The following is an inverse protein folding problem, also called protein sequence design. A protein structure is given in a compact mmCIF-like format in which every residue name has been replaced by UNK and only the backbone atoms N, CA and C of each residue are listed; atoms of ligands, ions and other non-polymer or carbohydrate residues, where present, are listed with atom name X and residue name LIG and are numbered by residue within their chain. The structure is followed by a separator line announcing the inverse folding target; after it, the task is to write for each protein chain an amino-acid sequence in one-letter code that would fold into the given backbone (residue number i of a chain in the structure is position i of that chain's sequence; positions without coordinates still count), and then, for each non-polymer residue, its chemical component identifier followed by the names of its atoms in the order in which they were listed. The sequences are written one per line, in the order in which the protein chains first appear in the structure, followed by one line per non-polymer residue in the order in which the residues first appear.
data_IF_092537595254
#
_entry.id   IF_092537595254
#
_cell.length_a   1.000
_cell.length_b   1.000
_cell.length_c   1.000
_cell.angle_alpha   90.00
_cell.angle_beta   90.00
_cell.angle_gamma   90.00
#
_symmetry.space_group_name_H-M   'P 1'
#
loop_
_entity.id
_entity.type
_entity.pdbx_description
1 polymer ?
#
# COMPACT_ATOMS: atom_id res chain seq x y z
N UNK A 1 -7.60 -20.44 8.42
CA UNK A 1 -8.94 -20.08 6.72
C UNK A 1 -10.12 -18.95 7.62
N UNK A 2 -9.99 -18.04 7.08
CA UNK A 2 -11.07 -17.02 7.09
C UNK A 2 -11.99 -16.82 6.21
N UNK A 3 -13.43 -17.02 6.59
CA UNK A 3 -14.34 -16.89 5.78
C UNK A 3 -14.37 -16.89 4.57
N UNK A 4 -15.35 -17.16 3.44
CA UNK A 4 -14.71 -17.17 2.12
C UNK A 4 -15.80 -15.49 1.82
N UNK A 5 -15.24 -14.69 1.81
CA UNK A 5 -16.34 -13.69 1.20
C UNK A 5 -16.55 -13.69 -0.28
N UNK A 6 -18.08 -13.53 -0.26
CA UNK A 6 -18.14 -13.80 -2.09
C UNK A 6 -17.91 -12.63 -2.46
N UNK A 7 -17.31 -12.59 -3.49
CA UNK A 7 -17.02 -11.93 -4.79
C UNK A 7 -17.91 -11.06 -5.29
N UNK A 8 -17.98 -9.54 -5.14
CA UNK A 8 -19.43 -9.22 -5.81
C UNK A 8 -18.64 -8.10 -6.56
N UNK A 9 -19.30 -7.68 -7.86
CA UNK A 9 -18.99 -6.26 -8.42
C UNK A 9 -18.99 -5.19 -7.51
N UNK A 10 -20.02 -5.16 -6.43
CA UNK A 10 -19.95 -4.33 -5.83
C UNK A 10 -18.66 -3.71 -4.94
N UNK A 11 -17.37 -4.76 -4.32
CA UNK A 11 -16.17 -4.80 -4.09
C UNK A 11 -15.52 -4.47 -4.85
N UNK A 12 -15.07 -4.04 -6.31
CA UNK A 12 -14.44 -3.64 -6.87
C UNK A 12 -14.58 -2.02 -7.42
N UNK A 13 -16.26 -1.92 -7.28
CA UNK A 13 -16.41 -0.29 -7.09
C UNK A 13 -16.08 0.31 -5.79
N UNK A 14 -16.33 -0.44 -4.61
CA UNK A 14 -15.77 -0.04 -3.24
C UNK A 14 -14.07 0.62 -3.09
N UNK A 15 -13.65 -0.84 -4.25
CA UNK A 15 -11.95 -0.53 -4.34
C UNK A 15 -11.41 0.74 -5.10
N UNK A 16 -12.51 1.25 -6.15
CA UNK A 16 -12.24 2.44 -6.79
C UNK A 16 -12.50 3.62 -6.09
N UNK A 17 -13.54 3.61 -4.88
CA UNK A 17 -14.35 4.16 -4.34
C UNK A 17 -13.29 4.76 -3.24
N UNK A 18 -12.43 3.99 -2.86
CA UNK A 18 -11.38 4.13 -1.42
C UNK A 18 -10.29 4.63 -2.32
N UNK A 19 -9.83 4.09 -3.79
CA UNK A 19 -9.07 5.14 -4.30
C UNK A 19 -9.05 6.71 -4.66
N UNK A 20 -10.28 6.77 -4.80
CA UNK A 20 -11.00 8.28 -4.95
C UNK A 20 -10.67 9.01 -3.85
N UNK A 21 -11.08 8.38 -2.58
CA UNK A 21 -11.09 9.02 -1.06
C UNK A 21 -9.39 8.81 -0.24
N UNK A 22 -8.85 8.36 -1.24
CA UNK A 22 -7.06 9.13 -0.99
C UNK A 22 -6.70 10.48 -1.39
N UNK A 23 -7.13 11.64 -0.98
CA UNK A 23 -6.90 12.88 -1.15
C UNK A 23 -5.65 13.51 -0.03
N UNK A 24 -5.14 14.60 -0.56
CA UNK A 24 -4.41 14.92 0.69
C UNK A 24 -5.36 16.54 0.89
N UNK A 25 -5.15 16.24 2.54
CA UNK A 25 -6.17 17.18 2.93
C UNK A 25 -5.19 18.38 3.97
N UNK A 26 -5.19 19.41 4.53
CA UNK A 26 -4.80 20.51 5.11
C UNK A 26 -5.71 20.25 6.76
N UNK A 27 -5.04 19.67 7.45
CA UNK A 27 -5.96 20.09 8.47
C UNK A 27 -4.95 20.85 9.74
N UNK A 28 -5.83 22.35 10.16
CA UNK A 28 -5.27 23.46 11.29
C UNK A 28 -5.47 22.72 12.85
N UNK A 29 -3.89 22.43 13.00
CA UNK A 29 -3.24 22.11 14.20
C UNK A 29 -2.92 22.98 15.17
N UNK A 30 -3.55 23.14 16.45
CA UNK A 30 -2.81 24.02 17.89
C UNK A 30 -4.17 25.30 17.97
N UNK A 31 -3.50 25.10 19.38
CA UNK A 31 -4.93 26.33 19.91
C UNK A 31 -3.97 27.84 19.75
N UNK A 32 -4.86 28.90 19.56
CA UNK A 32 -4.13 29.94 19.43
C UNK A 32 -3.07 31.12 20.89
N UNK A 33 -1.99 30.60 20.57
CA UNK A 33 -1.31 31.77 19.16
C UNK A 33 -0.82 31.12 18.09
N UNK A 34 -0.45 29.71 18.64
CA UNK A 34 0.37 28.57 17.53
C UNK A 34 -0.75 27.62 16.65
N UNK A 35 -1.34 28.40 16.20
CA UNK A 35 -2.01 27.77 14.81
C UNK A 35 -0.72 26.93 13.94
N UNK A 36 -0.59 25.88 13.83
CA UNK A 36 0.19 25.19 12.61
C UNK A 36 -0.69 24.88 11.69
N UNK A 37 -0.06 25.06 10.35
CA UNK A 37 -1.17 23.94 8.91
C UNK A 37 -0.16 22.49 8.66
N UNK A 38 -0.76 21.27 9.11
CA UNK A 38 -0.42 20.43 8.98
C UNK A 38 -1.05 19.66 7.76
N UNK A 39 -0.56 19.16 6.62
CA UNK A 39 -0.74 18.26 5.70
C UNK A 39 -1.07 17.05 5.84
N UNK A 40 -2.12 16.57 5.79
CA UNK A 40 -2.60 14.63 5.86
C UNK A 40 -2.46 14.43 4.71
N UNK A 41 -1.66 13.54 4.77
CA UNK A 41 -1.49 12.55 3.76
C UNK A 41 -2.07 11.58 3.42
N UNK A 42 -3.07 10.80 2.51
CA UNK A 42 -3.55 9.40 2.40
C UNK A 42 -2.60 9.40 1.49
N UNK A 43 -1.97 8.30 1.51
CA UNK A 43 -1.51 7.23 0.82
C UNK A 43 -2.42 6.00 0.24
N UNK A 44 -2.61 5.86 -0.75
CA UNK A 44 -3.48 4.22 -1.05
C UNK A 44 -2.41 3.56 -0.38
N UNK A 45 -3.15 2.61 0.14
CA UNK A 45 -2.03 0.93 0.44
C UNK A 45 -3.46 -0.38 0.69
N UNK A 46 -2.37 -1.29 0.25
CA UNK A 46 -3.08 -2.30 0.11
C UNK A 46 -3.89 -2.92 1.53
N UNK A 47 -3.04 -2.61 2.47
CA UNK A 47 -3.65 -2.31 3.80
C UNK A 47 -5.05 -1.55 4.35
N UNK A 48 -4.83 -0.82 3.77
CA UNK A 48 -5.83 0.31 3.74
C UNK A 48 -7.30 -0.07 2.83
N UNK A 49 -6.75 -0.87 1.92
CA UNK A 49 -7.55 -1.29 0.79
C UNK A 49 -8.10 -2.64 1.58
N UNK A 50 -7.62 -3.29 2.15
CA UNK A 50 -8.18 -4.62 2.93
C UNK A 50 -9.33 -3.92 4.21
N UNK A 51 -8.41 -3.04 4.93
CA UNK A 51 -9.44 -2.40 6.11
C UNK A 51 -10.79 -2.02 5.69
N UNK A 52 -10.65 -1.23 4.40
CA UNK A 52 -12.30 -0.58 3.83
C UNK A 52 -13.02 -1.80 3.24
N UNK A 53 -12.24 -2.66 2.64
CA UNK A 53 -13.15 -4.20 2.17
C UNK A 53 -13.93 -4.53 3.28
N UNK A 54 -12.98 -4.35 4.42
CA UNK A 54 -13.12 -5.61 5.75
C UNK A 54 -12.52 -6.99 5.48
N UNK A 55 -11.45 -7.23 4.82
CA UNK A 55 -11.33 -8.29 4.22
C UNK A 55 -9.17 -8.56 4.37
N UNK A 56 -9.03 -9.67 4.98
CA UNK A 56 -7.49 -9.91 4.78
C UNK A 56 -6.46 -9.82 3.96
N UNK A 57 -5.51 -9.00 4.00
CA UNK A 57 -4.25 -9.02 2.96
C UNK A 57 -4.37 -9.83 2.11
N UNK A 58 -4.23 -11.53 2.60
CA UNK A 58 -4.20 -12.46 2.13
C UNK A 58 -5.04 -12.44 0.89
N UNK A 59 -6.42 -12.07 1.38
CA UNK A 59 -7.49 -12.12 0.55
C UNK A 59 -7.45 -11.31 -0.70
N UNK A 60 -6.56 -9.92 -0.47
CA UNK A 60 -6.66 -9.23 -1.84
C UNK A 60 -5.78 -9.21 -2.59
N UNK A 61 -4.90 -10.74 -2.07
CA UNK A 61 -3.82 -10.63 -3.27
C UNK A 61 -4.29 -12.19 -3.76
N UNK A 62 -5.06 -13.19 -3.24
CA UNK A 62 -5.50 -14.19 -3.68
C UNK A 62 -6.64 -13.81 -4.91
N UNK A 63 -7.48 -12.62 -4.67
CA UNK A 63 -8.23 -12.11 -5.52
C UNK A 63 -7.87 -11.49 -7.00
N UNK A 64 -6.41 -10.59 -6.71
CA UNK A 64 -5.81 -10.07 -7.44
C UNK A 64 -5.14 -10.92 -8.44
N UNK A 65 -4.57 -12.09 -7.81
CA UNK A 65 -4.42 -13.62 -8.71
C UNK A 65 -5.19 -14.22 -9.57
N UNK A 66 -6.38 -14.30 -9.31
CA UNK A 66 -7.64 -14.90 -9.81
C UNK A 66 -7.63 -14.23 -11.32
N UNK A 67 -7.66 -14.78 -12.54
CA UNK A 67 -8.07 -14.81 -13.93
C UNK A 67 -9.73 -14.43 -13.75
N UNK A 68 -10.39 -15.30 -13.18
CA UNK A 68 -12.39 -14.76 -12.93
C UNK A 68 -12.36 -13.31 -12.73
N UNK A 69 -11.48 -12.63 -12.24
CA UNK A 69 -11.79 -10.80 -11.31
C UNK A 69 -10.58 -10.13 -11.52
N UNK A 70 -10.35 -10.14 -13.24
CA UNK A 70 -9.67 -9.25 -13.85
C UNK A 70 -9.45 -7.32 -13.56
N UNK A 71 -11.29 -7.32 -12.84
CA UNK A 71 -11.16 -5.89 -12.60
C UNK A 71 -10.53 -5.49 -11.23
N UNK A 72 -10.50 -6.60 -10.01
CA UNK A 72 -9.55 -6.35 -8.97
C UNK A 72 -8.17 -6.30 -9.07
N UNK A 73 -7.58 -7.34 -10.00
CA UNK A 73 -6.20 -7.02 -10.46
C UNK A 73 -6.03 -5.51 -11.06
N UNK A 74 -6.48 -5.21 -12.21
CA UNK A 74 -6.32 -3.99 -12.34
C UNK A 74 -6.53 -3.09 -11.23
N UNK A 75 -7.48 -2.90 -10.60
CA UNK A 75 -7.69 -1.71 -9.16
C UNK A 75 -6.47 -1.96 -8.43
N UNK A 76 -6.02 -2.96 -8.13
CA UNK A 76 -4.96 -3.16 -7.50
C UNK A 76 -3.53 -2.93 -7.73
N UNK A 77 -3.11 -2.81 -8.78
CA UNK A 77 -2.15 -2.76 -9.69
C UNK A 77 -2.13 -0.85 -9.87
N UNK A 78 -3.27 -0.49 -10.21
CA UNK A 78 -3.45 1.04 -9.97
C UNK A 78 -3.53 1.27 -8.60
N UNK A 79 -3.97 1.30 -7.89
CA UNK A 79 -3.60 1.15 -6.71
C UNK A 79 -2.06 1.36 -6.28
N UNK A 80 -1.46 0.70 -6.82
CA UNK A 80 0.49 0.10 -6.11
C UNK A 80 1.19 1.51 -7.41
N UNK A 81 0.41 1.52 -8.25
CA UNK A 81 1.31 2.64 -9.23
C UNK A 81 0.70 4.49 -8.59
N UNK A 82 -0.40 4.33 -8.02
CA UNK A 82 -0.88 5.75 -7.58
C UNK A 82 0.09 5.62 -6.61
N UNK A 83 -0.18 4.73 -5.40
CA UNK A 83 1.51 5.05 -4.10
C UNK A 83 2.69 5.13 -4.49
N UNK A 84 3.48 4.31 -5.62
CA UNK A 84 4.55 4.74 -5.96
C UNK A 84 5.00 5.69 -6.78
N UNK A 85 3.82 6.92 -7.46
CA UNK A 85 4.21 7.87 -7.80
C UNK A 85 3.81 8.81 -6.90
N UNK A 86 3.02 8.55 -5.74
CA UNK A 86 2.86 9.47 -4.64
C UNK A 86 4.10 9.97 -4.03
N UNK A 87 4.76 8.31 -3.39
CA UNK A 87 5.95 8.74 -2.42
C UNK A 87 6.68 8.74 -2.86
N UNK A 88 7.16 8.43 -4.49
CA UNK A 88 8.39 9.23 -5.48
C UNK A 88 7.85 11.38 -5.60
N UNK A 89 6.87 11.77 -5.61
CA UNK A 89 6.64 12.87 -6.08
C UNK A 89 6.38 13.77 -4.44
N UNK A 90 6.12 13.22 -3.90
CA UNK A 90 6.15 14.07 -1.96
C UNK A 90 7.40 13.57 -1.64
N UNK A 91 8.33 12.65 -1.85
CA UNK A 91 9.59 12.56 -1.52
C UNK A 91 10.69 13.84 -2.30
N UNK A 92 10.20 13.61 -3.10
CA UNK A 92 11.30 14.72 -4.62
C UNK A 92 10.84 16.18 -3.67
N UNK A 93 9.52 16.60 -3.43
CA UNK A 93 9.10 17.57 -2.78
C UNK A 93 9.22 18.10 -0.89
N UNK A 94 10.03 16.65 -0.38
CA UNK A 94 10.36 17.19 1.00
C UNK A 94 9.09 17.27 1.91
N UNK A 95 8.37 16.38 1.20
CA UNK A 95 6.85 16.89 2.28
C UNK A 95 6.80 15.39 2.86
N UNK A 96 7.56 14.52 2.58
CA UNK A 96 7.26 12.54 3.21
C UNK A 96 9.29 12.90 3.70
N UNK A 97 8.49 12.03 4.89
CA UNK A 97 10.02 11.81 5.69
C UNK A 97 10.74 10.41 4.68
N UNK A 98 11.66 11.11 3.99
CA UNK A 98 12.64 9.93 3.31
C UNK A 98 12.51 8.89 3.55
N UNK A 99 12.75 8.25 5.10
CA UNK A 99 12.67 7.05 5.81
C UNK A 99 11.57 5.89 5.48
N UNK A 100 10.34 6.76 5.30
CA UNK A 100 9.14 6.45 5.38
C UNK A 100 9.19 5.85 3.83
N UNK A 101 9.35 6.57 2.91
CA UNK A 101 9.17 6.62 1.56
C UNK A 101 9.94 5.43 1.01
N UNK A 102 11.37 5.23 1.56
CA UNK A 102 12.22 4.39 1.05
C UNK A 102 11.87 2.99 1.86
N UNK A 103 11.59 2.88 2.72
CA UNK A 103 10.63 1.52 3.57
C UNK A 103 9.59 0.96 2.65
N UNK A 104 8.73 1.94 2.31
CA UNK A 104 7.00 1.55 1.45
C UNK A 104 7.91 1.05 -0.08
N UNK A 105 8.89 1.91 -0.41
CA UNK A 105 9.00 1.08 -1.76
C UNK A 105 10.23 0.27 -1.80
N UNK A 106 10.90 -0.19 -0.74
CA UNK A 106 11.14 -1.35 -0.61
C UNK A 106 10.38 -2.94 -0.15
N UNK A 107 8.75 -2.24 0.37
CA UNK A 107 8.29 -3.53 0.18
C UNK A 107 7.26 -4.11 -1.01
N UNK A 108 6.90 -2.64 -1.52
CA UNK A 108 6.71 -2.67 -3.12
C UNK A 108 7.39 -3.07 -4.05
N UNK A 109 8.68 -3.59 -4.00
CA UNK A 109 9.29 -4.40 -4.89
C UNK A 109 9.51 -5.73 -4.09
N UNK A 110 9.25 -6.53 -4.92
CA UNK A 110 9.75 -7.98 -4.88
C UNK A 110 11.27 -8.10 -4.57
N UNK A 111 11.50 -8.25 -3.25
CA UNK A 111 13.11 -8.30 -3.20
C UNK A 111 13.27 -9.88 -3.62
N UNK A 112 14.22 -9.66 -5.02
CA UNK A 112 14.51 -10.81 -5.20
C UNK A 112 14.75 -11.32 -3.60
N UNK A 113 15.17 -12.70 -3.60
CA UNK A 113 15.64 -13.37 -2.30
C UNK A 113 17.01 -13.34 -2.10
N UNK A 114 17.23 -12.52 -1.08
CA UNK A 114 18.81 -12.06 -0.80
C UNK A 114 19.33 -13.41 -1.16
N UNK A 115 20.16 -14.00 -1.58
CA UNK A 115 21.49 -15.26 -1.48
C UNK A 115 21.60 -15.26 -0.06
N UNK A 116 20.84 -16.41 0.51
CA UNK A 116 21.54 -16.56 2.16
C UNK A 116 23.17 -16.87 2.01
N UNK A 117 23.73 -15.38 2.71
CA UNK A 117 25.09 -16.09 2.93
C UNK A 117 25.40 -17.60 3.16
N UNK A 118 26.32 -18.00 2.48
CA UNK A 118 26.04 -19.65 2.27
C UNK A 118 27.37 -20.14 3.72
N UNK A 119 26.57 -21.15 4.43
CA UNK A 119 27.19 -22.03 5.31
C UNK A 119 28.42 -22.47 4.53
N UNK A 120 29.46 -22.63 4.34
CA UNK A 120 30.59 -23.51 3.98
C UNK A 120 31.00 -23.98 5.25
N UNK A 121 30.21 -25.00 5.97
CA UNK A 121 30.64 -25.69 6.90
C UNK A 121 32.30 -26.36 6.88
N UNK A 122 33.16 -25.93 8.11
CA UNK A 122 34.19 -26.85 8.25
C UNK A 122 33.84 -28.04 7.93
N UNK A 123 35.27 -28.94 7.54
CA UNK A 123 35.24 -29.99 7.29
C UNK A 123 36.66 -30.34 6.69
N UNK A 124 37.90 -30.22 7.34
CA UNK A 124 38.47 -32.02 7.88
C UNK A 124 39.18 -32.70 6.59
N UNK A 125 40.75 -31.87 6.18
CA UNK A 125 42.02 -32.39 6.28
C UNK A 125 42.64 -33.63 7.18
#
# INVERSE_FOLDING_TARGET
MARPTKYSKSMAKKARAYLESCVDTFQVVGSAPRLAVRKVVKVPTVEGLALALNISRDTVYAWANDKDKPEFSDTLERLQIVQADRLIQGGLSSEYKDSIVKLILSLSTPTSPRPRPGKSTTGIS
#
